data_IF_014632419825
#
_entry.id   IF_014632419825
#
_cell.length_a   1.000
_cell.length_b   1.000
_cell.length_c   1.000
_cell.angle_alpha   90.00
_cell.angle_beta   90.00
_cell.angle_gamma   90.00
#
_symmetry.space_group_name_H-M   'P 1'
#
loop_
_entity.id
_entity.type
_entity.pdbx_description
1 polymer ?
#
# COMPACT_ATOMS: atom_id res chain seq x y z
N UNK A 1 13.09 13.73 8.25
CA UNK A 1 12.92 13.93 9.26
C UNK A 1 11.14 13.22 9.51
N UNK A 2 10.81 12.64 10.23
CA UNK A 2 9.53 12.50 10.26
C UNK A 2 8.21 13.45 11.14
N UNK A 3 7.27 13.08 10.97
CA UNK A 3 6.89 13.60 12.06
C UNK A 3 6.92 13.82 13.58
N UNK A 4 6.82 14.78 14.46
CA UNK A 4 7.28 14.28 15.91
C UNK A 4 6.47 15.45 16.73
N UNK A 5 5.93 14.81 17.99
CA UNK A 5 5.16 15.60 18.46
C UNK A 5 5.54 16.86 19.46
N UNK A 6 7.26 16.75 19.94
CA UNK A 6 7.86 17.60 20.20
C UNK A 6 9.03 17.85 19.99
N UNK A 7 9.56 18.50 20.06
CA UNK A 7 11.28 18.97 19.34
C UNK A 7 12.95 17.63 19.46
N UNK A 8 13.26 17.64 18.56
CA UNK A 8 13.93 16.77 18.36
C UNK A 8 15.53 17.40 18.17
N UNK A 9 16.37 16.89 18.25
CA UNK A 9 18.19 17.09 18.44
C UNK A 9 18.93 17.01 17.12
N UNK A 10 18.31 15.25 16.60
CA UNK A 10 18.47 15.05 15.27
C UNK A 10 17.94 13.65 15.14
N UNK A 11 17.92 13.85 13.94
CA UNK A 11 17.01 12.52 13.16
C UNK A 11 17.81 12.35 11.41
N UNK A 12 18.34 11.28 11.56
CA UNK A 12 18.45 10.73 10.20
C UNK A 12 18.89 9.40 9.63
N UNK A 13 19.68 8.77 8.97
CA UNK A 13 20.18 7.51 8.57
C UNK A 13 18.45 7.18 8.25
N UNK A 14 17.29 7.64 7.87
CA UNK A 14 16.13 7.22 7.95
C UNK A 14 15.75 5.66 7.11
N UNK A 15 14.93 4.92 6.86
CA UNK A 15 14.78 3.69 6.32
C UNK A 15 13.69 3.04 6.44
N UNK A 16 13.25 3.27 4.61
CA UNK A 16 11.26 3.01 4.81
C UNK A 16 11.26 2.28 3.76
N UNK A 17 10.97 0.77 4.04
CA UNK A 17 10.12 -0.11 3.25
C UNK A 17 8.56 -0.16 2.77
N UNK A 18 8.25 -0.49 1.89
CA UNK A 18 6.83 -0.57 1.43
C UNK A 18 6.33 -1.37 0.85
N UNK A 19 5.24 -1.99 0.66
CA UNK A 19 4.80 -3.11 -0.29
C UNK A 19 3.50 -3.31 -0.27
N UNK A 20 2.97 -3.04 -1.38
CA UNK A 20 1.14 -3.37 -1.57
C UNK A 20 0.80 -4.87 -1.58
N UNK A 21 -0.08 -5.56 -0.67
CA UNK A 21 -0.42 -6.95 -0.63
C UNK A 21 -1.86 -6.80 -0.97
N UNK A 22 -2.37 -7.21 -2.23
CA UNK A 22 -3.84 -7.00 -2.32
C UNK A 22 -4.32 -5.65 -1.92
N UNK A 23 -5.41 -5.44 -0.93
CA UNK A 23 -6.16 -4.31 -0.70
C UNK A 23 -5.19 -4.06 0.87
N UNK A 24 -4.52 -4.13 1.10
CA UNK A 24 -3.29 -3.72 2.43
C UNK A 24 -1.76 -3.19 1.81
N UNK A 25 -1.28 -2.52 2.27
CA UNK A 25 -0.06 -1.65 2.03
C UNK A 25 0.78 -2.35 3.53
N UNK A 26 2.08 -2.90 3.34
CA UNK A 26 2.85 -3.42 4.41
C UNK A 26 3.95 -2.05 4.57
N UNK A 27 4.35 -1.19 5.51
CA UNK A 27 5.37 -0.48 6.00
C UNK A 27 6.43 -0.54 6.92
N UNK A 28 7.50 -0.60 6.59
CA UNK A 28 8.38 -1.33 7.74
C UNK A 28 9.39 0.51 7.60
N UNK A 29 9.80 0.84 9.52
CA UNK A 29 10.17 1.88 9.36
C UNK A 29 11.31 1.87 10.09
N UNK A 30 12.61 2.60 9.64
CA UNK A 30 13.62 2.24 10.59
C UNK A 30 14.62 3.56 10.96
N UNK A 31 15.03 4.27 12.01
CA UNK A 31 16.08 5.56 11.89
C UNK A 31 16.35 5.86 13.21
N UNK A 32 18.19 6.88 12.85
CA UNK A 32 18.12 7.32 14.03
C UNK A 32 17.84 8.65 14.55
N UNK A 33 17.72 9.16 15.88
CA UNK A 33 17.20 9.70 16.50
C UNK A 33 17.20 10.12 17.95
N UNK A 34 17.28 11.52 17.95
CA UNK A 34 18.01 11.80 19.70
C UNK A 34 17.01 12.94 19.60
N UNK A 35 16.44 12.83 20.64
CA UNK A 35 15.72 14.08 21.80
C UNK A 35 15.99 14.26 22.95
N UNK A 36 15.32 15.24 23.52
CA UNK A 36 15.77 15.60 24.82
C UNK A 36 14.98 14.58 26.26
N UNK A 37 13.24 14.72 25.89
CA UNK A 37 12.37 14.02 26.64
C UNK A 37 11.75 13.23 25.58
N UNK A 38 11.08 12.06 26.17
CA UNK A 38 9.83 11.51 25.83
C UNK A 38 9.17 11.87 24.43
N UNK A 39 9.40 11.47 23.58
CA UNK A 39 8.82 11.83 22.10
C UNK A 39 8.00 10.69 21.59
N UNK A 40 6.59 11.42 20.42
CA UNK A 40 6.24 10.68 19.41
C UNK A 40 6.27 10.73 18.19
N UNK A 41 7.23 9.60 17.09
CA UNK A 41 6.68 9.55 15.82
C UNK A 41 5.26 9.35 15.38
N UNK A 42 5.30 10.20 14.46
CA UNK A 42 3.85 10.03 13.95
C UNK A 42 3.71 10.09 12.47
N UNK A 43 2.84 8.92 11.75
CA UNK A 43 3.12 8.23 10.56
C UNK A 43 1.51 8.54 10.07
N UNK A 44 1.25 9.58 9.21
CA UNK A 44 0.04 9.88 8.28
C UNK A 44 -0.18 8.28 7.37
N UNK A 45 -1.15 7.56 7.35
CA UNK A 45 -1.16 6.85 6.51
C UNK A 45 -2.96 6.72 5.81
N UNK A 46 -2.31 6.26 4.69
CA UNK A 46 -4.20 6.54 3.66
C UNK A 46 -4.56 5.19 4.02
N UNK A 47 -5.72 5.23 5.19
CA UNK A 47 -5.97 4.37 5.59
C UNK A 47 -7.51 3.86 4.17
N UNK A 48 -7.71 3.10 4.11
CA UNK A 48 -9.21 2.56 4.00
C UNK A 48 -10.53 3.57 4.24
N UNK A 49 -11.36 4.20 3.67
CA UNK A 49 -12.53 4.62 4.62
C UNK A 49 -13.48 3.83 5.23
N UNK A 50 -13.69 4.29 6.55
CA UNK A 50 -14.06 3.40 7.85
C UNK A 50 -12.94 2.39 8.10
N UNK A 51 -12.10 2.09 8.22
CA UNK A 51 -11.00 1.72 9.31
C UNK A 51 -10.92 2.63 10.55
N UNK A 52 -11.33 1.14 11.39
CA UNK A 52 -11.32 1.43 13.03
C UNK A 52 -9.85 1.64 13.48
N UNK A 53 -10.41 1.71 14.83
CA UNK A 53 -9.25 1.06 16.18
C UNK A 53 -8.16 0.53 15.40
N UNK A 54 -8.79 -0.99 15.70
CA UNK A 54 -7.99 -1.72 15.43
C UNK A 54 -7.50 -2.12 13.72
N UNK A 55 -8.08 -1.32 12.92
CA UNK A 55 -7.74 -1.36 11.01
C UNK A 55 -6.11 -1.39 11.32
N UNK A 56 -5.17 -1.22 11.81
CA UNK A 56 -3.64 -1.46 11.55
C UNK A 56 -3.14 -2.46 12.50
N UNK A 57 -2.46 -3.34 11.77
CA UNK A 57 -1.81 -4.40 12.42
C UNK A 57 -0.55 -4.11 12.62
N UNK A 58 -0.31 -3.95 13.79
CA UNK A 58 1.43 -3.67 14.29
C UNK A 58 2.15 -5.04 13.92
N UNK A 59 3.23 -4.84 13.76
CA UNK A 59 3.91 -6.11 13.05
C UNK A 59 5.45 -6.33 14.05
N UNK A 60 5.54 -7.04 14.99
CA UNK A 60 6.77 -7.17 15.75
C UNK A 60 8.02 -7.78 14.98
N UNK A 61 8.84 -7.36 14.86
CA UNK A 61 10.39 -7.05 13.75
C UNK A 61 11.64 -6.99 14.93
N UNK A 62 11.02 -7.39 16.38
CA UNK A 62 12.42 -7.43 17.32
C UNK A 62 13.32 -8.52 17.00
N UNK A 63 12.35 -9.72 16.48
CA UNK A 63 13.37 -10.75 16.10
C UNK A 63 13.96 -10.93 14.54
N UNK A 64 13.98 -9.85 13.74
CA UNK A 64 14.43 -9.05 12.93
C UNK A 64 15.35 -7.42 12.51
N UNK A 65 16.42 -7.32 13.56
CA UNK A 65 17.01 -6.10 13.64
C UNK A 65 17.87 -5.72 12.89
N UNK A 66 18.24 -6.46 11.65
CA UNK A 66 18.74 -6.92 10.39
C UNK A 66 18.05 -6.36 8.88
N UNK A 67 16.93 -6.06 9.28
CA UNK A 67 16.16 -6.10 8.07
C UNK A 67 16.36 -5.33 6.79
N UNK A 68 16.64 -4.16 7.03
CA UNK A 68 17.35 -3.60 6.25
C UNK A 68 18.75 -3.08 5.78
N UNK A 69 19.59 -3.65 6.26
CA UNK A 69 20.71 -4.12 6.19
C UNK A 69 20.78 -5.44 5.04
N UNK A 70 19.89 -6.60 5.68
CA UNK A 70 19.52 -7.43 4.66
C UNK A 70 19.36 -6.90 3.19
N UNK A 71 18.03 -6.18 3.18
CA UNK A 71 17.82 -5.07 2.27
C UNK A 71 18.75 -4.42 1.30
N UNK A 72 19.66 -4.01 1.96
CA UNK A 72 20.95 -3.22 1.38
C UNK A 72 21.90 -4.34 0.71
N UNK A 73 21.69 -5.53 0.82
CA UNK A 73 22.85 -6.48 0.31
C UNK A 73 21.96 -7.13 -1.06
N UNK A 74 20.73 -6.61 -1.40
CA UNK A 74 20.58 -6.73 -2.69
C UNK A 74 20.99 -5.76 -3.64
N UNK A 75 21.65 -4.49 -3.61
CA UNK A 75 21.78 -3.79 -4.09
C UNK A 75 23.91 -3.61 -4.04
N UNK A 76 24.14 -3.37 -5.35
CA UNK A 76 26.08 -3.41 -5.38
C UNK A 76 26.30 -2.72 -3.98
N UNK A 77 27.93 -2.97 -3.69
CA UNK A 77 27.91 -2.37 -2.51
C UNK A 77 28.17 -1.14 -2.64
N UNK A 78 28.05 -0.04 -1.97
CA UNK A 78 28.43 1.16 -2.01
C UNK A 78 29.41 1.16 -0.29
N UNK A 79 30.35 1.60 -0.97
CA UNK A 79 31.34 1.28 0.23
C UNK A 79 31.22 2.14 1.05
N UNK A 80 30.57 1.64 2.17
CA UNK A 80 30.12 3.06 3.55
C UNK A 80 30.56 2.35 4.85
N UNK A 81 31.38 2.93 5.57
CA UNK A 81 31.77 2.37 6.90
C UNK A 81 30.82 3.04 7.87
N UNK A 82 31.01 2.13 8.73
CA UNK A 82 30.53 2.73 10.32
C UNK A 82 29.05 1.59 10.97
N UNK A 83 29.80 0.84 12.15
CA UNK A 83 30.02 1.19 13.61
C UNK A 83 28.85 0.86 14.22
N UNK A 84 28.57 -0.43 15.16
CA UNK A 84 27.24 -0.42 15.75
C UNK A 84 27.04 -0.21 17.15
N UNK A 85 26.21 -0.68 17.65
CA UNK A 85 24.92 -0.36 18.31
C UNK A 85 24.53 -1.08 19.63
N UNK A 86 24.49 -1.18 20.70
CA UNK A 86 23.53 -2.18 21.70
C UNK A 86 22.75 -1.48 22.68
N UNK A 87 21.66 -2.11 23.03
CA UNK A 87 20.33 -1.85 23.73
C UNK A 87 19.59 -1.81 24.94
N UNK A 88 19.74 -1.21 25.69
CA UNK A 88 18.62 -2.02 27.02
C UNK A 88 17.30 -0.96 27.60
N UNK A 89 16.45 -2.08 28.41
CA UNK A 89 15.19 -0.87 28.59
C UNK A 89 14.35 -0.92 29.84
N UNK A 90 13.35 -0.44 30.33
CA UNK A 90 13.19 0.26 31.52
C UNK A 90 11.87 0.70 31.32
N UNK A 91 10.21 0.39 32.23
CA UNK A 91 9.29 0.06 32.40
C UNK A 91 8.50 1.24 33.14
N UNK A 92 7.63 1.47 32.82
CA UNK A 92 6.22 2.06 33.98
C UNK A 92 4.85 2.55 33.74
N UNK A 93 3.54 2.56 34.10
CA UNK A 93 2.59 2.15 34.10
C UNK A 93 1.73 3.24 33.86
N UNK A 94 -0.02 3.72 33.55
CA UNK A 94 -1.30 3.50 33.68
C UNK A 94 -2.00 4.83 33.68
N UNK A 95 -3.08 4.45 33.28
CA UNK A 95 -4.50 5.39 32.67
C UNK A 95 -5.20 5.28 30.94
N UNK A 96 -6.51 5.16 31.17
CA UNK A 96 -7.06 5.30 29.85
C UNK A 96 -7.07 6.16 28.60
N UNK A 97 -6.26 5.36 27.54
CA UNK A 97 -5.52 6.14 26.52
C UNK A 97 -5.79 4.88 25.23
N UNK A 98 -5.86 5.85 23.88
CA UNK A 98 -5.86 4.74 23.24
C UNK A 98 -5.01 3.08 23.15
N UNK A 99 -5.57 2.07 22.34
CA UNK A 99 -4.55 0.87 22.72
C UNK A 99 -3.34 0.79 22.52
N UNK A 100 -2.34 0.69 23.22
CA UNK A 100 -1.16 0.45 23.63
C UNK A 100 -0.71 -0.82 23.04
N UNK A 101 -0.22 -0.85 21.78
CA UNK A 101 0.03 -2.36 21.42
C UNK A 101 1.66 -2.19 22.17
N UNK A 102 2.16 -3.26 23.01
CA UNK A 102 3.65 -2.98 22.69
C UNK A 102 4.11 -4.13 21.94
N UNK A 103 4.85 -3.88 20.59
CA UNK A 103 5.25 -4.70 19.68
C UNK A 103 6.97 -4.59 19.62
N UNK A 104 7.85 -5.58 20.12
CA UNK A 104 9.08 -5.41 20.59
C UNK A 104 9.13 -4.49 21.45
N UNK A 105 10.24 -3.25 21.34
CA UNK A 105 10.89 -2.77 22.48
C UNK A 105 9.91 -1.28 22.46
N UNK A 106 9.02 -1.12 21.62
CA UNK A 106 7.56 0.45 21.34
C UNK A 106 6.56 0.28 21.95
N UNK A 107 5.89 1.01 22.32
CA UNK A 107 4.73 1.26 22.75
C UNK A 107 4.07 2.25 21.04
N UNK A 108 2.81 1.70 20.23
CA UNK A 108 2.70 2.12 19.26
C UNK A 108 0.55 2.30 19.28
N UNK A 109 0.56 3.34 19.18
CA UNK A 109 -1.16 3.18 19.13
C UNK A 109 -1.55 3.25 17.23
N UNK A 110 -3.19 3.30 16.94
CA UNK A 110 -3.38 3.80 16.16
C UNK A 110 -4.63 4.69 16.15
N UNK A 111 -4.61 6.12 15.14
CA UNK A 111 -5.09 6.84 15.59
C UNK A 111 -6.39 7.24 14.42
N UNK A 112 -7.31 6.64 14.16
CA UNK A 112 -8.40 6.58 12.97
C UNK A 112 -8.95 7.80 11.92
N UNK A 113 -8.80 8.72 12.41
CA UNK A 113 -8.77 10.28 12.30
C UNK A 113 -7.92 11.18 12.93
N UNK A 114 -7.68 12.55 12.29
CA UNK A 114 -7.52 13.94 13.08
C UNK A 114 -8.04 14.26 14.30
N UNK A 115 -8.95 14.23 14.19
CA UNK A 115 -9.81 14.29 15.56
C UNK A 115 -9.65 13.65 16.51
N UNK A 116 -9.42 12.11 16.48
CA UNK A 116 -9.00 11.28 17.82
C UNK A 116 -7.87 11.63 18.05
N UNK A 117 -6.75 12.37 17.63
CA UNK A 117 -5.70 12.61 18.43
C UNK A 117 -6.09 13.08 19.90
N UNK A 118 -7.17 13.71 20.26
CA UNK A 118 -7.42 14.26 21.76
C UNK A 118 -7.97 13.14 22.88
N UNK A 119 -7.83 12.05 21.92
CA UNK A 119 -7.75 10.48 22.69
C UNK A 119 -6.62 9.90 23.32
N UNK A 120 -5.05 10.52 22.42
CA UNK A 120 -3.87 10.22 22.60
C UNK A 120 -3.35 11.18 24.48
N UNK A 121 -2.64 10.62 25.32
CA UNK A 121 -1.80 11.49 26.03
C UNK A 121 -1.06 12.98 25.61
N UNK A 122 -1.37 13.77 26.38
CA UNK A 122 -1.04 14.76 25.88
C UNK A 122 0.52 15.14 25.31
N UNK A 123 0.93 14.45 25.80
CA UNK A 123 2.54 14.39 25.47
C UNK A 123 3.22 13.77 23.97
N UNK A 124 1.94 13.12 23.52
CA UNK A 124 2.23 12.56 22.19
C UNK A 124 1.31 12.64 21.24
N UNK A 125 1.10 14.04 21.71
CA UNK A 125 -0.66 14.91 20.23
C UNK A 125 0.99 16.14 19.84
N UNK A 126 0.09 15.98 18.75
CA UNK A 126 0.51 17.15 17.51
C UNK A 126 -0.28 18.17 18.17
N UNK A 127 0.39 19.47 18.16
CA UNK A 127 -0.36 21.00 18.30
C UNK A 127 -1.64 20.75 17.56
N UNK A 128 -2.58 21.90 18.11
CA UNK A 128 -3.56 22.12 17.04
C UNK A 128 -3.46 23.08 15.82
N UNK A 129 -2.27 23.93 16.17
CA UNK A 129 -1.90 24.42 14.83
C UNK A 129 -1.37 23.48 13.95
N UNK A 130 -0.36 22.84 14.42
CA UNK A 130 0.21 21.75 13.27
C UNK A 130 -1.09 21.11 12.60
N UNK A 131 -1.87 20.31 13.21
CA UNK A 131 -3.19 19.68 12.81
C UNK A 131 -3.60 20.63 11.78
N UNK A 132 -4.17 21.77 11.97
CA UNK A 132 -4.61 22.36 10.80
C UNK A 132 -3.58 22.30 9.43
N UNK A 133 -2.40 22.75 10.19
CA UNK A 133 -1.38 22.57 8.15
C UNK A 133 -1.44 21.23 7.81
N UNK A 134 -1.70 20.03 8.95
CA UNK A 134 -1.90 18.86 8.32
C UNK A 134 -3.58 18.07 7.85
N UNK A 135 -4.07 19.85 7.74
CA UNK A 135 -5.43 19.05 7.33
C UNK A 135 -5.99 18.13 6.27
N UNK A 136 -4.88 18.26 4.94
CA UNK A 136 -5.55 17.66 3.89
C UNK A 136 -5.19 15.91 4.16
N UNK A 137 -4.58 15.51 5.41
CA UNK A 137 -4.70 14.28 5.71
C UNK A 137 -6.22 14.01 6.38
N UNK A 138 -6.80 14.67 6.07
CA UNK A 138 -8.49 14.90 7.24
C UNK A 138 -8.47 13.59 7.43
N UNK A 139 -8.55 12.44 6.33
CA UNK A 139 -9.34 11.13 5.96
C UNK A 139 -8.53 10.34 5.81
N UNK A 140 -7.10 10.34 6.14
CA UNK A 140 -6.00 9.48 6.82
C UNK A 140 -5.95 8.70 8.29
N UNK A 141 -5.60 8.17 8.38
CA UNK A 141 -4.97 7.43 9.58
C UNK A 141 -3.82 7.66 10.10
N UNK A 142 -3.00 7.59 11.49
CA UNK A 142 -1.99 7.70 12.14
C UNK A 142 -1.64 6.56 12.86
N UNK A 143 -0.47 6.26 12.21
CA UNK A 143 0.85 5.27 13.23
C UNK A 143 1.09 6.42 14.23
N UNK A 144 1.43 5.90 15.54
CA UNK A 144 2.09 6.68 16.75
C UNK A 144 2.93 5.84 17.43
N UNK A 145 4.08 6.00 17.53
CA UNK A 145 5.19 5.39 18.33
C UNK A 145 5.65 6.02 18.93
N UNK A 146 5.43 5.58 20.24
CA UNK A 146 6.00 6.66 21.44
C UNK A 146 7.94 6.19 21.80
N UNK A 147 8.44 6.80 21.78
CA UNK A 147 9.71 7.16 21.94
C UNK A 147 10.49 7.69 23.00
N UNK A 148 11.46 6.76 23.98
CA UNK A 148 12.52 6.62 24.42
C UNK A 148 13.61 8.37 24.10
N UNK A 149 13.75 9.07 25.56
CA UNK A 149 14.35 10.04 25.56
C UNK A 149 16.24 9.72 25.02
N UNK A 150 16.72 10.49 24.37
CA UNK A 150 18.22 10.32 24.08
C UNK A 150 18.49 9.81 22.56
N UNK A 151 19.55 9.69 22.70
CA UNK A 151 20.37 9.25 21.25
C UNK A 151 19.88 7.90 21.24
N UNK A 152 18.83 7.24 19.66
CA UNK A 152 18.77 6.05 19.68
C UNK A 152 19.21 5.79 18.49
N UNK A 153 19.30 4.21 17.90
CA UNK A 153 19.18 3.56 16.22
C UNK A 153 17.66 2.77 16.87
N UNK A 154 16.63 3.77 16.29
CA UNK A 154 15.27 2.68 16.09
C UNK A 154 14.96 1.17 15.29
N UNK A 155 15.30 0.31 16.29
CA UNK A 155 15.10 -1.01 15.46
C UNK A 155 13.69 -0.83 14.51
N UNK A 156 13.62 -1.55 13.39
CA UNK A 156 12.66 -1.60 12.75
C UNK A 156 11.28 -1.68 13.21
N UNK A 157 10.31 -0.47 13.06
CA UNK A 157 8.65 -0.45 13.06
C UNK A 157 8.08 -1.04 12.04
N UNK A 158 6.89 -1.95 12.02
CA UNK A 158 6.50 -2.67 10.60
C UNK A 158 5.28 -2.76 11.60
N UNK A 159 4.33 -2.49 10.75
CA UNK A 159 2.69 -2.21 10.25
C UNK A 159 1.80 -2.86 8.91
N UNK A 160 0.62 -3.21 9.01
CA UNK A 160 0.00 -3.31 7.65
C UNK A 160 -0.95 -2.85 7.94
N UNK A 161 -1.73 -1.96 6.87
CA UNK A 161 -2.64 -1.02 6.85
C UNK A 161 -3.42 -1.19 5.85
N UNK A 162 -5.55 -1.54 5.78
CA UNK A 162 -5.87 -1.74 4.66
C UNK A 162 -5.74 -0.03 3.52
N UNK A 163 -5.30 -0.49 2.92
CA UNK A 163 -4.55 1.13 1.89
C UNK A 163 -6.10 1.58 1.43
N UNK A 164 -6.13 2.84 1.10
CA UNK A 164 -7.22 3.29 0.64
C UNK A 164 -6.97 3.48 -1.25
N UNK A 165 -5.98 3.08 -1.55
CA UNK A 165 -5.63 3.10 -2.86
C UNK A 165 -4.67 1.64 -2.90
N UNK A 166 -5.55 0.95 -3.72
CA UNK A 166 -4.08 -0.28 -3.33
C UNK A 166 -2.98 0.16 -5.34
N UNK A 167 -3.74 0.75 -6.00
CA UNK A 167 -2.83 1.51 -7.20
C UNK A 167 -1.95 2.23 -7.22
N UNK A 168 -1.73 2.75 -5.87
CA UNK A 168 -0.56 3.55 -5.09
C UNK A 168 0.16 2.79 -3.85
N UNK A 169 1.26 3.09 -3.88
CA UNK A 169 2.58 3.14 -3.03
C UNK A 169 2.69 3.48 -2.00
N UNK A 170 2.62 3.80 -0.82
CA UNK A 170 2.48 5.06 0.08
C UNK A 170 3.81 5.28 1.03
N UNK A 171 4.19 6.42 1.20
CA UNK A 171 5.63 6.47 1.41
C UNK A 171 5.44 7.78 2.88
N UNK A 172 5.63 7.53 4.39
CA UNK A 172 5.31 8.86 4.94
C UNK A 172 6.35 9.70 4.97
N UNK A 173 6.70 10.12 3.90
CA UNK A 173 8.12 11.15 4.23
C UNK A 173 7.85 12.94 4.21
N UNK A 174 6.60 13.30 4.85
CA UNK A 174 6.51 14.37 5.15
C UNK A 174 7.40 14.70 6.71
N UNK A 175 8.02 16.16 6.95
CA UNK A 175 8.29 16.07 7.77
C UNK A 175 7.68 17.03 8.69
N UNK A 176 7.51 17.12 10.11
CA UNK A 176 6.99 18.04 10.91
C UNK A 176 7.50 18.24 12.49
N UNK A 177 8.70 19.29 12.62
CA UNK A 177 9.36 19.09 13.83
C UNK A 177 9.01 20.85 14.54
N UNK A 178 9.38 20.96 15.32
CA UNK A 178 9.26 22.25 16.13
C UNK A 178 7.99 22.72 16.37
N UNK A 179 6.78 22.14 15.97
CA UNK A 179 5.36 22.42 15.72
C UNK A 179 5.25 23.64 14.70
N UNK A 180 6.16 23.04 13.62
CA UNK A 180 5.74 23.52 11.98
C UNK A 180 5.71 22.47 11.23
N UNK A 181 5.26 22.90 10.27
CA UNK A 181 5.32 22.04 8.74
C UNK A 181 5.85 23.31 8.08
N UNK A 182 7.24 22.85 7.65
CA UNK A 182 7.74 24.11 6.66
C UNK A 182 7.65 23.24 4.82
N UNK A 183 7.46 24.63 4.01
CA UNK A 183 7.20 23.87 2.95
C UNK A 183 8.36 23.24 2.04
N UNK A 184 9.62 22.88 3.24
CA UNK A 184 10.78 22.39 2.41
C UNK A 184 11.25 21.80 3.41
N UNK A 185 12.24 20.40 3.32
CA UNK A 185 12.81 19.81 4.52
C UNK A 185 14.08 19.34 3.91
N UNK A 186 15.04 18.77 4.81
CA UNK A 186 16.38 18.42 4.77
C UNK A 186 16.35 16.87 4.78
N UNK A 187 16.13 15.81 3.71
CA UNK A 187 16.13 14.75 3.49
C UNK A 187 17.45 13.80 3.70
N UNK A 188 17.16 12.72 4.74
CA UNK A 188 18.44 11.71 4.42
C UNK A 188 17.52 10.44 4.88
N UNK A 189 16.85 9.64 3.77
CA UNK A 189 16.32 8.80 3.87
C UNK A 189 16.61 7.67 2.35
N UNK A 190 16.37 6.89 2.79
CA UNK A 190 16.68 5.40 1.88
C UNK A 190 15.29 4.78 1.97
N UNK A 191 14.36 4.69 0.65
CA UNK A 191 13.41 4.22 0.38
C UNK A 191 13.53 2.55 -0.24
N UNK A 192 12.84 1.79 0.24
CA UNK A 192 12.86 0.62 -0.58
C UNK A 192 11.18 0.54 -1.07
N UNK A 193 11.04 -0.24 -2.36
CA UNK A 193 9.92 -0.91 -2.25
C UNK A 193 9.63 -2.13 -2.91
N UNK A 194 8.97 -3.15 -3.17
CA UNK A 194 8.51 -3.86 -4.16
C UNK A 194 7.21 -4.00 -5.00
N UNK A 195 7.74 -2.87 -5.81
CA UNK A 195 6.34 -2.69 -6.73
C UNK A 195 7.17 -2.11 -8.35
N UNK A 196 6.24 -1.98 -8.94
CA UNK A 196 7.34 -1.53 -10.29
C UNK A 196 7.84 0.46 -9.73
N UNK A 197 9.08 0.63 -10.26
CA UNK A 197 9.63 1.65 -9.57
C UNK A 197 9.72 2.59 -10.99
N UNK A 198 9.68 3.99 -10.95
CA UNK A 198 9.97 4.69 -12.34
C UNK A 198 11.41 4.80 -12.26
N UNK A 199 11.93 5.43 -13.42
CA UNK A 199 13.45 5.97 -13.29
C UNK A 199 13.98 6.50 -12.12
N UNK A 200 15.34 6.19 -11.84
CA UNK A 200 15.94 6.99 -10.30
C UNK A 200 15.74 6.42 -9.43
N UNK A 201 14.91 4.74 -9.37
CA UNK A 201 15.51 4.06 -8.57
C UNK A 201 16.00 2.65 -8.98
N UNK A 202 17.05 2.24 -7.90
CA UNK A 202 17.88 1.39 -8.05
C UNK A 202 17.03 -0.14 -8.03
N UNK A 203 17.51 -1.12 -8.85
CA UNK A 203 17.31 -2.41 -8.85
C UNK A 203 18.00 -3.33 -7.91
N UNK A 204 17.26 -4.29 -7.05
CA UNK A 204 18.58 -5.32 -6.56
C UNK A 204 19.11 -6.03 -7.62
N UNK A 205 19.90 -6.60 -7.47
CA UNK A 205 20.45 -8.12 -8.03
C UNK A 205 19.87 -9.19 -8.81
N UNK A 206 18.63 -9.65 -7.85
CA UNK A 206 17.52 -10.06 -8.06
C UNK A 206 16.34 -10.72 -6.86
N UNK A 207 16.01 -11.91 -6.18
CA UNK A 207 14.43 -11.38 -6.08
C UNK A 207 15.29 -11.83 -4.11
N UNK A 208 14.10 -11.10 -3.57
CA UNK A 208 14.78 -10.99 -2.12
C UNK A 208 15.22 -12.22 -1.41
N UNK A 209 14.61 -12.83 -1.49
CA UNK A 209 14.92 -14.71 -1.46
C UNK A 209 16.79 -15.26 -0.89
N UNK A 210 17.32 -13.96 -2.28
CA UNK A 210 18.26 -14.15 -2.33
C UNK A 210 18.92 -13.54 -1.64
N UNK A 211 19.15 -12.97 -0.65
CA UNK A 211 20.02 -11.59 -0.61
C UNK A 211 18.98 -11.13 1.80
N UNK A 212 18.09 -11.73 1.73
CA UNK A 212 17.19 -11.87 2.76
C UNK A 212 16.58 -13.29 3.95
N UNK A 213 16.39 -12.71 4.54
CA UNK A 213 15.88 -13.75 5.71
C UNK A 213 14.31 -13.50 5.60
N UNK A 214 13.89 -13.75 4.25
CA UNK A 214 12.29 -13.38 4.17
C UNK A 214 11.24 -14.05 5.09
N UNK A 215 11.89 -15.19 5.92
CA UNK A 215 10.80 -16.17 6.91
C UNK A 215 11.31 -15.05 8.21
N UNK A 216 11.72 -14.69 8.73
CA UNK A 216 12.07 -13.43 9.91
C UNK A 216 11.07 -12.39 9.32
N UNK A 217 11.04 -12.02 7.82
CA UNK A 217 10.07 -10.75 7.74
C UNK A 217 8.67 -11.00 7.55
N UNK A 218 8.09 -11.89 8.81
CA UNK A 218 6.71 -11.80 9.03
C UNK A 218 5.93 -11.77 8.15
N UNK A 219 6.04 -12.40 6.61
CA UNK A 219 5.50 -11.70 5.56
C UNK A 219 5.04 -10.54 4.79
N UNK A 220 6.41 -9.47 5.30
CA UNK A 220 6.13 -8.07 4.81
C UNK A 220 6.70 -8.13 3.41
N UNK A 221 7.47 -9.33 3.27
CA UNK A 221 8.40 -9.29 2.42
C UNK A 221 8.04 -10.22 0.79
N UNK A 222 8.10 -10.20 -0.09
CA UNK A 222 7.34 -11.32 -0.83
C UNK A 222 9.02 -11.85 -1.27
N UNK A 223 9.36 -13.06 -1.27
CA UNK A 223 10.45 -13.96 -1.50
C UNK A 223 10.71 -13.64 -2.85
N UNK A 224 9.63 -13.84 -3.87
CA UNK A 224 10.05 -14.11 -5.40
C UNK A 224 9.98 -12.87 -5.91
N UNK A 225 9.72 -11.26 -5.36
CA UNK A 225 10.27 -9.90 -5.90
C UNK A 225 11.45 -9.61 -5.92
N UNK A 226 12.14 -9.01 -6.42
CA UNK A 226 13.21 -7.82 -6.46
C UNK A 226 12.90 -6.42 -5.67
N UNK A 227 13.55 -6.26 -4.84
CA UNK A 227 13.44 -4.35 -4.24
C UNK A 227 13.97 -3.62 -4.90
N UNK A 228 13.61 -2.41 -4.94
CA UNK A 228 13.75 -1.68 -5.46
C UNK A 228 14.38 0.19 -4.32
N UNK A 229 15.32 0.54 -4.83
CA UNK A 229 15.63 1.49 -4.06
C UNK A 229 15.88 3.04 -4.20
N UNK A 230 15.70 3.70 -2.77
CA UNK A 230 15.80 5.12 -4.11
C UNK A 230 16.67 5.91 -2.68
N UNK A 231 17.43 6.82 -2.76
CA UNK A 231 18.14 7.69 -1.77
C UNK A 231 17.42 9.10 -2.00
N UNK A 232 16.95 9.63 -1.16
CA UNK A 232 16.03 10.80 -0.53
C UNK A 232 17.37 11.71 -0.14
N UNK A 233 18.02 12.54 -0.91
CA UNK A 233 19.11 13.21 -0.20
C UNK A 233 18.78 14.73 -0.25
N UNK A 234 19.04 15.38 0.94
CA UNK A 234 19.03 17.08 0.41
C UNK A 234 17.75 17.65 1.22
N UNK A 235 17.75 19.03 0.87
CA UNK A 235 16.35 19.88 0.89
C UNK A 235 15.66 19.31 -0.22
N UNK A 236 14.34 19.20 -0.03
CA UNK A 236 13.33 19.08 -1.09
C UNK A 236 12.15 19.54 -0.84
N UNK A 237 10.90 19.55 -1.72
CA UNK A 237 9.56 19.69 -1.42
C UNK A 237 9.25 18.88 0.25
N UNK A 238 8.64 19.42 1.16
CA UNK A 238 8.23 18.80 2.25
C UNK A 238 6.78 18.35 1.88
N UNK A 239 7.01 16.72 1.24
CA UNK A 239 6.09 16.16 0.52
C UNK A 239 6.06 14.56 1.26
N UNK A 240 5.39 13.88 1.00
CA UNK A 240 5.06 12.65 0.87
C UNK A 240 5.59 11.90 -0.52
N UNK A 241 6.44 10.49 -0.21
CA UNK A 241 6.94 10.15 -1.52
C UNK A 241 5.26 8.75 -1.99
N UNK A 242 4.81 9.21 -2.99
CA UNK A 242 3.63 8.22 -3.60
C UNK A 242 4.93 7.47 -5.23
N UNK A 243 4.46 6.01 -4.89
CA UNK A 243 4.87 5.08 -6.73
C UNK A 243 3.58 4.77 -6.99
N UNK A 244 3.56 4.71 -8.36
CA UNK A 244 2.27 3.91 -9.21
C UNK A 244 2.64 2.52 -8.20
N UNK A 245 1.69 1.96 -7.55
CA UNK A 245 1.52 0.37 -6.58
C UNK A 245 1.26 -0.60 -8.29
N UNK A 246 1.81 -1.48 -8.19
CA UNK A 246 1.37 -2.93 -8.79
C UNK A 246 -0.05 -2.66 -8.43
N UNK A 247 -0.91 -2.19 -9.20
CA UNK A 247 -2.78 -2.15 -9.00
C UNK A 247 -2.80 -3.59 -9.53
N UNK A 248 -3.66 -4.34 -8.13
CA UNK A 248 -3.41 -5.92 -7.95
C UNK A 248 -3.92 -6.05 -9.61
N UNK A 249 -3.04 -6.57 -10.18
CA UNK A 249 -3.60 -7.65 -11.01
C UNK A 249 -4.76 -8.66 -10.49
N UNK A 250 -6.08 -7.77 -10.86
CA UNK A 250 -7.21 -8.87 -10.44
C UNK A 250 -7.40 -10.35 -10.89
N UNK A 251 -6.66 -10.96 -9.99
CA UNK A 251 -6.72 -12.77 -10.13
C UNK A 251 -7.96 -13.06 -10.44
N UNK A 252 -8.73 -13.29 -11.25
CA UNK A 252 -9.74 -13.38 -11.26
C UNK A 252 -9.63 -15.45 -11.52
N UNK A 253 -10.11 -16.21 -10.42
CA UNK A 253 -10.17 -17.40 -10.44
C UNK A 253 -11.48 -17.62 -10.89
N UNK A 254 -11.28 -18.69 -11.81
CA UNK A 254 -12.62 -18.84 -12.74
C UNK A 254 -13.42 -20.29 -12.96
N UNK A 255 -13.67 -20.30 -11.26
CA UNK A 255 -14.52 -21.56 -11.36
C UNK A 255 -15.64 -21.83 -12.38
N UNK A 256 -16.09 -23.16 -12.92
CA UNK A 256 -17.65 -22.95 -13.54
C UNK A 256 -18.73 -22.10 -13.07
N UNK A 257 -19.34 -22.19 -14.02
CA UNK A 257 -20.93 -20.77 -13.80
C UNK A 257 -21.29 -21.14 -12.98
N UNK A 258 -21.07 -20.69 -11.88
CA UNK A 258 -22.59 -20.51 -10.15
C UNK A 258 -23.61 -20.48 -11.06
N UNK A 259 -24.50 -21.11 -10.95
CA UNK A 259 -25.72 -21.45 -11.03
C UNK A 259 -26.36 -20.71 -10.25
N UNK A 260 -26.08 -19.47 -9.26
CA UNK A 260 -25.98 -18.91 -8.39
C UNK A 260 -26.50 -17.39 -8.94
N UNK A 261 -25.06 -16.96 -10.43
CA UNK A 261 -25.29 -15.69 -10.68
C UNK A 261 -25.85 -15.24 -11.62
N UNK A 262 -27.07 -16.22 -11.51
CA UNK A 262 -28.43 -15.93 -12.93
C UNK A 262 -29.70 -14.93 -12.05
N UNK A 263 -29.11 -14.22 -10.83
CA UNK A 263 -30.78 -13.91 -9.80
C UNK A 263 -29.72 -11.95 -10.01
N UNK A 264 -28.77 -12.13 -9.16
CA UNK A 264 -27.74 -10.59 -9.08
C UNK A 264 -26.78 -10.29 -9.08
N UNK A 265 -25.89 -10.61 -10.52
CA UNK A 265 -24.54 -10.55 -10.94
C UNK A 265 -23.57 -9.59 -10.30
N UNK A 266 -22.64 -9.72 -9.28
CA UNK A 266 -21.34 -8.58 -8.88
C UNK A 266 -20.73 -8.10 -10.41
N UNK A 267 -20.39 -7.04 -9.83
CA UNK A 267 -19.16 -6.93 -10.77
C UNK A 267 -18.26 -7.75 -11.05
N UNK A 268 -17.89 -8.30 -10.45
CA UNK A 268 -17.31 -9.52 -10.42
C UNK A 268 -17.59 -10.70 -11.36
N UNK A 269 -18.93 -11.04 -11.19
CA UNK A 269 -19.53 -11.96 -11.73
C UNK A 269 -19.63 -12.05 -13.03
N UNK A 270 -20.03 -10.68 -13.71
CA UNK A 270 -20.03 -10.24 -14.85
C UNK A 270 -18.62 -10.04 -15.34
N UNK A 271 -17.68 -9.54 -15.01
CA UNK A 271 -16.58 -9.73 -15.69
C UNK A 271 -15.43 -11.23 -15.60
N UNK A 272 -16.15 -12.36 -14.27
CA UNK A 272 -15.90 -13.47 -14.93
C UNK A 272 -16.54 -14.45 -15.95
N UNK A 273 -17.75 -14.06 -15.98
CA UNK A 273 -18.51 -14.54 -17.22
C UNK A 273 -17.93 -14.40 -18.60
N UNK A 274 -17.42 -12.91 -18.83
CA UNK A 274 -17.13 -12.32 -20.18
C UNK A 274 -15.62 -13.04 -20.38
N UNK A 275 -14.25 -13.47 -19.61
CA UNK A 275 -13.66 -13.96 -19.65
C UNK A 275 -14.05 -15.29 -19.71
N UNK A 276 -15.02 -15.96 -18.99
CA UNK A 276 -15.25 -17.34 -19.25
C UNK A 276 -15.73 -17.74 -20.73
N UNK A 277 -16.61 -16.95 -21.20
CA UNK A 277 -16.64 -16.66 -22.62
C UNK A 277 -15.32 -16.52 -23.54
N UNK A 278 -14.83 -15.89 -23.33
CA UNK A 278 -13.61 -15.62 -24.09
C UNK A 278 -12.50 -16.89 -24.25
N UNK A 279 -12.14 -17.71 -23.10
CA UNK A 279 -11.60 -18.56 -22.43
C UNK A 279 -12.22 -19.87 -23.44
N UNK A 280 -13.63 -20.19 -23.17
CA UNK A 280 -14.54 -21.24 -23.66
C UNK A 280 -14.80 -21.37 -25.04
N UNK A 281 -15.45 -19.93 -25.57
CA UNK A 281 -15.35 -19.80 -26.92
C UNK A 281 -14.24 -20.17 -28.00
N UNK A 282 -12.77 -19.67 -27.28
CA UNK A 282 -11.52 -19.83 -27.68
C UNK A 282 -11.99 -17.81 -28.55
N UNK A 283 -12.36 -17.10 -27.97
CA UNK A 283 -13.36 -15.50 -28.53
C UNK A 283 -11.92 -14.86 -28.98
N UNK A 284 -11.67 -14.16 -29.96
CA UNK A 284 -10.65 -13.07 -30.28
C UNK A 284 -11.02 -11.98 -29.68
N UNK A 285 -11.85 -11.99 -29.44
CA UNK A 285 -12.50 -10.51 -28.60
C UNK A 285 -13.79 -10.71 -27.95
N UNK A 286 -14.14 -10.37 -27.05
CA UNK A 286 -15.61 -10.09 -26.19
C UNK A 286 -15.83 -8.48 -26.25
N UNK A 287 -17.02 -8.33 -26.47
CA UNK A 287 -17.02 -6.75 -26.63
C UNK A 287 -18.89 -6.88 -26.15
N UNK A 288 -19.09 -5.79 -25.01
CA UNK A 288 -19.84 -5.58 -24.03
C UNK A 288 -20.34 -3.97 -24.99
N UNK A 289 -21.88 -4.00 -25.20
CA UNK A 289 -21.89 -2.50 -25.40
C UNK A 289 -23.78 -2.16 -24.44
N UNK A 290 -23.50 -1.46 -23.99
CA UNK A 290 -24.81 -0.43 -23.44
C UNK A 290 -25.31 0.21 -24.52
N UNK A 291 -26.95 -0.34 -24.76
CA UNK A 291 -27.75 0.65 -25.41
C UNK A 291 -28.94 1.12 -24.76
N UNK A 292 -29.75 1.84 -25.08
CA UNK A 292 -31.03 2.14 -24.32
C UNK A 292 -32.27 1.27 -24.43
N UNK A 293 -31.82 -0.34 -24.94
CA UNK A 293 -32.90 -0.86 -24.92
C UNK A 293 -31.99 -2.69 -24.07
N UNK A 294 -30.87 -1.90 -22.97
CA UNK A 294 -30.52 -3.00 -22.50
C UNK A 294 -28.80 -2.88 -22.72
N UNK A 295 -28.14 -4.48 -22.56
CA UNK A 295 -26.69 -4.63 -22.96
C UNK A 295 -27.01 -5.42 -23.46
N UNK A 296 -25.70 -5.32 -24.84
CA UNK A 296 -25.56 -6.86 -25.83
C UNK A 296 -23.90 -6.89 -25.18
N UNK A 297 -24.06 -8.81 -25.60
CA UNK A 297 -22.98 -9.33 -25.46
C UNK A 297 -22.69 -9.67 -26.87
N UNK A 298 -21.29 -8.99 -27.59
CA UNK A 298 -20.76 -9.63 -28.90
C UNK A 298 -19.22 -10.53 -28.49
N UNK A 299 -19.62 -11.82 -29.15
CA UNK A 299 -18.32 -12.95 -29.00
C UNK A 299 -17.43 -12.99 -30.02
N UNK A 300 -16.67 -12.40 -30.26
CA UNK A 300 -15.54 -12.52 -32.02
C UNK A 300 -15.08 -14.34 -31.78
N UNK A 301 -15.34 -14.88 -32.53
CA UNK A 301 -15.04 -16.11 -32.47
C UNK A 301 -14.12 -16.29 -33.41
N UNK A 302 -13.67 -17.70 -34.05
CA UNK A 302 -13.15 -18.56 -35.19
C UNK A 302 -14.08 -18.59 -36.19
N UNK A 303 -15.66 -18.81 -35.75
CA UNK A 303 -16.29 -19.34 -36.74
C UNK A 303 -17.64 -17.98 -37.03
N UNK A 304 -16.78 -16.94 -36.60
CA UNK A 304 -17.96 -15.82 -36.70
C UNK A 304 -18.25 -15.35 -35.38
N UNK A 305 -19.57 -14.30 -35.70
CA UNK A 305 -19.74 -13.18 -33.86
C UNK A 305 -21.00 -14.02 -33.70
N UNK A 306 -20.94 -14.65 -32.61
CA UNK A 306 -21.94 -15.07 -31.59
C UNK A 306 -22.37 -13.81 -30.62
N UNK A 307 -23.82 -13.91 -30.31
CA UNK A 307 -24.60 -13.24 -29.47
C UNK A 307 -25.26 -13.93 -28.61
N UNK A 308 -25.02 -14.23 -26.89
CA UNK A 308 -25.14 -15.59 -26.36
C UNK A 308 -26.01 -14.87 -25.49
N UNK A 309 -27.05 -15.07 -25.55
CA UNK A 309 -28.46 -15.32 -25.24
C UNK A 309 -28.35 -15.29 -23.30
N UNK A 310 -27.63 -14.94 -22.33
CA UNK A 310 -26.99 -14.61 -21.27
C UNK A 310 -27.95 -14.16 -20.57
N UNK A 311 -27.72 -14.39 -18.32
CA UNK A 311 -28.47 -13.88 -17.90
C UNK A 311 -29.21 -12.55 -17.98
N UNK A 312 -30.16 -12.00 -17.82
CA UNK A 312 -31.13 -10.98 -17.73
C UNK A 312 -30.65 -9.49 -17.90
N UNK A 313 -30.37 -8.91 -19.00
CA UNK A 313 -29.59 -7.62 -19.39
C UNK A 313 -29.57 -6.29 -18.28
N UNK A 314 -30.91 -6.34 -17.51
CA UNK A 314 -31.31 -5.16 -16.79
C UNK A 314 -29.99 -5.38 -15.34
N UNK A 315 -29.11 -6.52 -15.29
CA UNK A 315 -28.48 -6.47 -13.48
C UNK A 315 -27.40 -6.56 -14.66
N UNK A 316 -26.89 -6.24 -15.69
CA UNK A 316 -25.42 -6.16 -16.38
C UNK A 316 -24.84 -4.81 -16.45
N UNK A 317 -25.96 -3.87 -16.45
CA UNK A 317 -25.88 -2.50 -16.55
C UNK A 317 -25.00 -1.56 -15.15
N UNK A 318 -25.54 -2.33 -13.98
CA UNK A 318 -25.16 -2.07 -12.64
C UNK A 318 -23.78 -1.92 -12.77
N UNK A 319 -23.15 -3.57 -13.20
CA UNK A 319 -22.35 -4.62 -12.43
C UNK A 319 -21.14 -3.40 -13.86
N UNK A 320 -21.33 -2.77 -14.59
CA UNK A 320 -20.55 -2.11 -15.81
C UNK A 320 -20.28 -1.01 -15.26
N UNK A 321 -21.14 -0.14 -14.71
CA UNK A 321 -20.85 0.77 -14.12
C UNK A 321 -20.05 0.97 -12.85
N UNK A 322 -20.49 -0.22 -12.38
CA UNK A 322 -19.58 0.05 -10.82
C UNK A 322 -17.59 -0.42 -12.05
N UNK A 323 -17.23 -1.29 -13.11
CA UNK A 323 -16.34 -1.54 -13.35
C UNK A 323 -15.40 -0.45 -13.76
N UNK A 324 -16.40 0.30 -14.93
CA UNK A 324 -16.36 1.54 -15.22
C UNK A 324 -15.85 2.93 -14.33
N UNK A 325 -17.08 2.73 -13.15
CA UNK A 325 -16.70 3.37 -12.44
C UNK A 325 -14.78 3.50 -11.53
N UNK A 326 -14.21 2.25 -11.37
CA UNK A 326 -13.14 1.89 -11.01
C UNK A 326 -11.99 1.68 -11.67
N UNK A 327 -12.37 2.36 -13.47
CA UNK A 327 -11.24 2.52 -14.21
C UNK A 327 -11.00 4.07 -14.07
N UNK A 328 -12.72 4.49 -14.21
CA UNK A 328 -12.64 6.16 -14.53
C UNK A 328 -11.51 6.77 -13.06
N UNK A 329 -12.12 6.12 -12.03
CA UNK A 329 -10.93 6.67 -10.97
C UNK A 329 -9.77 6.21 -11.29
N UNK A 330 -9.12 5.44 -11.48
CA UNK A 330 -7.86 4.85 -11.60
C UNK A 330 -7.27 6.00 -12.80
N UNK A 331 -8.06 6.85 -13.72
CA UNK A 331 -7.27 7.63 -14.96
C UNK A 331 -6.80 6.86 -16.20
N UNK A 332 -7.55 5.52 -16.20
CA UNK A 332 -7.00 4.38 -17.33
C UNK A 332 -7.94 4.05 -17.68
N UNK A 333 -8.18 4.05 -19.42
CA UNK A 333 -9.22 3.87 -20.51
C UNK A 333 -8.68 2.18 -20.85
N UNK A 334 -7.28 1.59 -20.38
CA UNK A 334 -6.65 0.53 -20.94
C UNK A 334 -6.02 0.15 -19.60
N UNK A 335 -6.53 -1.16 -19.20
CA UNK A 335 -6.18 -2.40 -18.21
C UNK A 335 -5.64 -3.89 -18.69
N UNK A 336 -4.74 -4.29 -17.73
CA UNK A 336 -4.21 -5.74 -18.28
C UNK A 336 -4.76 -6.86 -17.06
N UNK A 337 -5.67 -7.63 -16.65
CA UNK A 337 -6.14 -8.54 -16.56
C UNK A 337 -5.11 -9.60 -16.23
N UNK A 338 -5.12 -10.79 -14.83
CA UNK A 338 -4.22 -11.96 -15.39
C UNK A 338 -4.87 -13.17 -14.69
N UNK A 339 -5.67 -13.71 -15.65
CA UNK A 339 -6.59 -14.58 -15.52
C UNK A 339 -6.25 -16.21 -15.39
N UNK A 340 -6.69 -16.63 -14.12
CA UNK A 340 -5.97 -18.31 -14.01
C UNK A 340 -7.21 -19.43 -14.12
N UNK A 341 -7.53 -19.72 -15.14
CA UNK A 341 -7.82 -21.06 -15.14
C UNK A 341 -7.46 -22.94 -15.39
N UNK A 342 -7.78 -23.27 -14.33
CA UNK A 342 -7.09 -24.68 -14.06
C UNK A 342 -5.42 -23.96 -13.55
N UNK A 343 -4.29 -24.69 -14.64
CA UNK A 343 -2.66 -24.35 -14.86
C UNK A 343 -2.52 -23.22 -15.39
N UNK A 344 -3.14 -22.61 -16.30
CA UNK A 344 -3.23 -21.93 -17.84
C UNK A 344 -3.43 -20.53 -17.59
N UNK A 345 -2.41 -19.55 -17.08
CA UNK A 345 -2.13 -18.20 -17.04
C UNK A 345 -2.79 -17.44 -18.13
N UNK A 346 -4.23 -16.59 -18.50
CA UNK A 346 -3.96 -15.99 -19.74
C UNK A 346 -3.80 -14.37 -19.61
N UNK A 347 -2.97 -13.74 -19.87
CA UNK A 347 -3.08 -12.56 -19.78
C UNK A 347 -4.37 -11.58 -20.84
N UNK A 348 -5.32 -10.75 -20.19
CA UNK A 348 -6.30 -10.32 -20.96
C UNK A 348 -6.12 -8.45 -20.89
N UNK A 349 -6.53 -7.81 -22.09
CA UNK A 349 -6.53 -6.49 -22.38
C UNK A 349 -7.90 -6.23 -22.28
N UNK A 350 -8.06 -5.33 -21.29
CA UNK A 350 -9.63 -4.79 -21.18
C UNK A 350 -9.42 -3.55 -21.24
N UNK A 351 -10.58 -2.73 -22.51
CA UNK A 351 -10.44 -1.06 -22.83
C UNK A 351 -11.67 -0.93 -22.40
N UNK A 352 -12.00 0.36 -22.53
CA UNK A 352 -13.46 1.06 -22.07
C UNK A 352 -13.32 2.49 -23.12
N UNK A 353 -14.21 1.98 -23.84
CA UNK A 353 -14.82 3.16 -25.03
C UNK A 353 -16.26 3.67 -25.17
N UNK A 354 -16.66 5.19 -24.11
CA UNK A 354 -18.04 5.06 -24.28
C UNK A 354 -18.62 4.21 -23.50
N UNK A 355 -19.32 3.65 -23.95
CA UNK A 355 -21.11 2.28 -23.09
C UNK A 355 -20.13 1.28 -23.63
N UNK A 356 -18.97 0.72 -24.54
CA UNK A 356 -18.10 -0.39 -24.62
C UNK A 356 -17.33 -1.02 -23.92
N UNK A 357 -16.86 -1.34 -23.37
CA UNK A 357 -16.22 -2.67 -22.45
C UNK A 357 -15.70 -3.82 -23.64
N UNK A 358 -14.43 -3.78 -23.91
CA UNK A 358 -13.94 -4.91 -24.79
C UNK A 358 -12.67 -5.29 -24.26
N UNK A 359 -12.61 -6.61 -24.15
CA UNK A 359 -11.73 -7.39 -23.83
C UNK A 359 -11.41 -8.45 -24.67
N UNK A 360 -9.91 -8.58 -25.00
CA UNK A 360 -8.68 -9.55 -25.42
C UNK A 360 -7.89 -9.81 -25.22
N UNK A 361 -7.37 -11.28 -25.38
CA UNK A 361 -6.58 -11.99 -25.29
C UNK A 361 -5.04 -11.09 -25.35
N UNK A 362 -4.21 -11.03 -24.61
CA UNK A 362 -2.84 -10.91 -25.11
C UNK A 362 -1.89 -11.68 -25.14
#
# INVERSE_FOLDING_TARGET
MCCFAGPVRHVGATRIFARVQGRSQALVYAMSVDSEGPNAMILPLPVAAGTGDGGVEFVDLSGYPEFFDDLDKGFPATLSLDEGSLSFSGMATGGAVLAVEKVGSFEASFVPRIRDFERLDPRFRLSPAVLNDLRHYGDSGFAVFQLAPGPQTVHPMALRFPTRDPGTLFFPTVHVHDGTVQPAATFDHTLYAQADAPGGWDASEGPASGFMDVGRSAGLVDPALGVRRLALRGRRENADTVLPGDAPALVYAVAEPPEHAARNPSAIDLFNYLVWLMLTKKASEVRLAGSADGLAIEVETPGGTERPTGPRLTTLASALYDVRRHMDAAGQDRWTAKVVRGKTLTSVECTAAGPTLTLRPL
#
